data_IF_679803825256
#
_entry.id   IF_679803825256
#
_cell.length_a   1.000
_cell.length_b   1.000
_cell.length_c   1.000
_cell.angle_alpha   90.00
_cell.angle_beta   90.00
_cell.angle_gamma   90.00
#
_symmetry.space_group_name_H-M   'P 1'
#
loop_
_entity.id
_entity.type
_entity.pdbx_description
1 polymer ?
#
# COMPACT_ATOMS: atom_id res chain seq x y z
N UNK A 1 -7.38 18.38 -4.63
CA UNK A 1 -8.03 16.57 -4.53
C UNK A 1 -7.51 15.87 -5.34
N UNK A 2 -8.16 15.75 -6.57
CA UNK A 2 -7.95 14.78 -7.38
C UNK A 2 -6.85 14.40 -8.14
N UNK A 3 -6.01 15.80 -8.03
CA UNK A 3 -4.92 15.03 -8.65
C UNK A 3 -4.01 14.30 -7.41
N UNK A 4 -3.82 14.85 -6.06
CA UNK A 4 -3.31 14.17 -5.14
C UNK A 4 -3.86 12.50 -5.28
N UNK A 5 -5.11 12.56 -5.00
CA UNK A 5 -5.66 11.33 -5.28
C UNK A 5 -5.18 10.33 -6.22
N UNK A 6 -4.93 10.94 -7.50
CA UNK A 6 -4.51 10.30 -8.43
C UNK A 6 -2.78 9.79 -8.27
N UNK A 7 -2.42 11.22 -7.73
CA UNK A 7 -0.73 10.61 -7.47
C UNK A 7 -0.93 9.52 -6.24
N UNK A 8 -1.51 9.54 -5.55
CA UNK A 8 -1.86 8.20 -4.57
C UNK A 8 -1.69 6.98 -5.31
N UNK A 9 -2.78 7.14 -5.67
CA UNK A 9 -3.17 5.95 -6.98
C UNK A 9 -1.89 5.33 -7.69
N UNK A 10 -1.68 6.12 -8.49
CA UNK A 10 -0.44 6.08 -9.43
C UNK A 10 0.71 5.49 -8.55
N UNK A 11 1.07 6.25 -7.33
CA UNK A 11 1.91 5.86 -6.30
C UNK A 11 1.81 4.22 -6.38
N UNK A 12 0.51 4.12 -5.69
CA UNK A 12 0.35 2.53 -5.24
C UNK A 12 0.46 1.41 -6.64
N UNK A 13 -0.33 1.89 -7.90
CA UNK A 13 0.43 0.74 -8.80
C UNK A 13 1.56 0.78 -9.03
N UNK A 14 2.14 1.60 -9.27
CA UNK A 14 3.69 1.50 -9.39
C UNK A 14 4.40 0.87 -8.23
N UNK A 15 3.74 1.10 -6.80
CA UNK A 15 4.59 0.57 -5.76
C UNK A 15 4.43 -1.29 -5.97
N UNK A 16 2.98 -1.43 -6.18
CA UNK A 16 2.96 -2.90 -6.14
C UNK A 16 2.99 -3.46 -7.45
N UNK A 17 3.36 -3.14 -8.14
CA UNK A 17 4.24 -4.05 -9.48
C UNK A 17 5.38 -4.44 -9.53
N UNK A 18 6.33 -4.09 -8.19
CA UNK A 18 7.55 -4.66 -8.00
C UNK A 18 7.27 -6.06 -7.19
N UNK A 19 6.55 -5.84 -5.60
CA UNK A 19 6.23 -6.96 -4.81
C UNK A 19 5.97 -7.90 -6.17
N UNK A 20 5.08 -7.64 -6.87
CA UNK A 20 4.06 -8.75 -7.21
C UNK A 20 4.99 -9.48 -8.84
N UNK A 21 5.97 -8.43 -9.06
CA UNK A 21 6.80 -9.23 -10.04
C UNK A 21 8.17 -9.77 -9.92
N UNK A 22 8.47 -9.22 -8.74
CA UNK A 22 9.94 -9.60 -8.38
C UNK A 22 9.92 -9.58 -6.82
N UNK A 23 9.60 -10.51 -5.73
CA UNK A 23 9.35 -9.85 -4.83
C UNK A 23 10.32 -10.61 -4.05
N UNK A 24 11.47 -11.24 -4.84
CA UNK A 24 12.76 -11.54 -3.66
C UNK A 24 13.34 -10.20 -4.12
N UNK A 25 13.24 -9.07 -4.98
CA UNK A 25 13.51 -7.82 -4.89
C UNK A 25 12.99 -6.93 -4.00
N UNK A 26 11.69 -6.81 -3.57
CA UNK A 26 11.13 -6.22 -2.63
C UNK A 26 11.45 -6.96 -0.87
N UNK A 27 11.83 -7.97 -1.26
CA UNK A 27 12.52 -8.27 0.31
C UNK A 27 13.52 -8.08 0.44
N UNK A 28 14.39 -7.92 -0.51
CA UNK A 28 16.03 -7.22 0.14
C UNK A 28 16.11 -5.82 0.40
N UNK A 29 14.49 -5.16 -0.88
CA UNK A 29 15.05 -3.84 -0.49
C UNK A 29 14.31 -3.49 1.09
N UNK A 30 13.37 -3.65 1.24
CA UNK A 30 12.62 -3.60 2.56
C UNK A 30 13.08 -4.86 3.81
N UNK A 31 14.29 -5.34 3.58
CA UNK A 31 14.62 -6.48 4.66
C UNK A 31 13.79 -7.59 5.28
N UNK A 32 12.81 -7.66 4.26
CA UNK A 32 11.82 -9.14 4.57
C UNK A 32 12.40 -10.21 4.86
N UNK A 33 12.80 -11.09 6.13
CA UNK A 33 13.58 -12.27 6.13
C UNK A 33 12.60 -13.23 5.27
N UNK A 34 13.58 -14.20 4.95
CA UNK A 34 13.27 -15.32 3.98
C UNK A 34 12.28 -15.29 2.85
N UNK A 35 12.46 -14.07 2.08
CA UNK A 35 11.77 -13.40 1.13
C UNK A 35 11.89 -14.02 -0.40
N UNK A 36 12.54 -15.05 -0.41
CA UNK A 36 12.56 -15.98 -1.89
C UNK A 36 11.85 -17.43 -1.39
N UNK A 37 11.06 -17.50 -0.22
CA UNK A 37 11.06 -18.78 0.06
C UNK A 37 9.49 -18.46 -0.71
N UNK A 38 9.10 -19.79 -1.65
CA UNK A 38 7.80 -19.79 -2.22
C UNK A 38 6.48 -19.34 -1.32
N UNK A 39 6.63 -19.56 -0.44
CA UNK A 39 5.56 -19.05 0.47
C UNK A 39 5.36 -17.05 0.64
N UNK A 40 6.81 -17.00 1.48
CA UNK A 40 6.76 -15.64 1.67
C UNK A 40 6.31 -14.84 0.64
N UNK A 41 6.97 -15.22 -0.70
CA UNK A 41 7.20 -14.80 -2.06
C UNK A 41 5.49 -14.65 -2.50
N UNK A 42 4.86 -15.58 -2.42
CA UNK A 42 3.19 -15.72 -2.91
C UNK A 42 2.59 -14.79 -1.67
N UNK A 43 2.83 -14.67 -0.37
CA UNK A 43 2.20 -13.39 0.14
C UNK A 43 2.62 -11.94 -0.12
N UNK A 44 4.18 -11.81 -0.40
CA UNK A 44 4.04 -10.76 -1.00
C UNK A 44 3.76 -10.17 -2.51
N UNK A 45 3.68 -11.07 -3.19
CA UNK A 45 2.81 -10.94 -4.45
C UNK A 45 1.59 -10.19 -4.26
N UNK A 46 0.44 -10.96 -3.25
CA UNK A 46 -0.31 -11.03 -2.77
C UNK A 46 -0.85 -9.28 -2.57
N UNK A 47 -0.03 -9.10 -1.74
CA UNK A 47 0.32 -7.79 -1.23
C UNK A 47 0.33 -6.67 -2.15
N UNK A 48 1.54 -6.95 -3.25
CA UNK A 48 1.36 -6.35 -4.39
C UNK A 48 0.37 -5.95 -5.23
N UNK A 49 0.00 -7.12 -5.96
CA UNK A 49 -1.59 -7.35 -6.58
C UNK A 49 -2.60 -6.60 -6.29
N UNK A 50 -3.19 -6.49 -5.06
CA UNK A 50 -3.84 -5.38 -3.95
C UNK A 50 -3.63 -4.51 -3.93
N UNK A 51 -2.34 -3.59 -4.36
CA UNK A 51 -1.95 -2.53 -4.43
C UNK A 51 -1.66 -2.13 -5.78
N UNK A 52 -1.68 -2.49 -6.32
CA UNK A 52 -1.66 -2.19 -8.15
C UNK A 52 -3.31 -2.01 -8.41
N UNK A 53 -4.36 -3.42 -7.72
CA UNK A 53 -5.46 -3.15 -8.22
C UNK A 53 -5.96 -1.97 -7.23
N UNK A 54 -5.65 -1.89 -5.88
CA UNK A 54 -6.39 -0.49 -5.55
C UNK A 54 -5.89 0.83 -5.94
N UNK A 55 -4.72 1.08 -6.15
CA UNK A 55 -3.67 2.29 -6.85
C UNK A 55 -4.70 2.39 -8.51
N UNK A 56 -5.04 1.26 -9.36
CA UNK A 56 -5.77 1.55 -10.28
C UNK A 56 -6.99 2.29 -10.23
N UNK A 57 -7.83 1.37 -9.44
CA UNK A 57 -8.89 1.83 -9.11
C UNK A 57 -9.31 3.21 -8.53
N UNK A 58 -8.23 3.88 -7.64
CA UNK A 58 -8.03 4.77 -7.41
C UNK A 58 -7.89 6.45 -8.40
N UNK A 59 -7.15 6.02 -9.50
CA UNK A 59 -6.84 6.51 -10.54
C UNK A 59 -7.51 6.27 -11.50
N UNK A 60 -8.68 5.69 -11.72
CA UNK A 60 -10.10 5.70 -12.58
C UNK A 60 -10.31 6.54 -11.76
N UNK A 61 -11.36 6.37 -10.45
CA UNK A 61 -11.78 7.13 -10.21
C UNK A 61 -11.92 8.81 -9.72
N UNK A 62 -10.51 8.92 -9.43
CA UNK A 62 -9.89 10.08 -9.52
C UNK A 62 -9.66 10.94 -11.05
N UNK A 63 -9.59 10.41 -11.87
CA UNK A 63 -9.86 11.28 -13.52
C UNK A 63 -11.29 11.38 -14.09
N UNK A 64 -12.52 10.12 -13.41
CA UNK A 64 -13.81 10.16 -13.68
C UNK A 64 -14.20 11.38 -12.69
N UNK A 65 -15.26 12.15 -13.12
CA UNK A 65 -16.37 13.23 -12.57
C UNK A 65 -17.11 12.03 -11.28
N UNK A 66 -16.56 10.89 -10.95
CA UNK A 66 -17.55 10.26 -10.12
C UNK A 66 -16.85 9.96 -8.28
N UNK A 67 -17.41 11.66 -7.90
CA UNK A 67 -16.99 11.53 -6.25
C UNK A 67 -17.47 10.16 -5.37
N UNK A 68 -18.39 9.32 -5.80
CA UNK A 68 -18.95 8.43 -4.78
C UNK A 68 -18.09 7.40 -5.12
N UNK A 69 -17.12 6.98 -6.20
CA UNK A 69 -16.29 5.95 -6.85
C UNK A 69 -15.33 6.43 -5.82
N UNK A 70 -14.67 7.47 -6.28
CA UNK A 70 -13.27 8.31 -5.53
C UNK A 70 -13.58 8.19 -4.58
N UNK A 71 -14.64 8.35 -3.57
CA UNK A 71 -14.67 8.11 -2.34
C UNK A 71 -14.23 6.69 -1.68
N UNK A 72 -15.02 5.53 -2.55
CA UNK A 72 -15.25 4.44 -2.21
C UNK A 72 -13.66 4.00 -2.45
N UNK A 73 -13.15 4.42 -3.51
CA UNK A 73 -11.34 4.02 -3.23
C UNK A 73 -10.31 4.32 -2.75
N UNK A 74 -10.50 5.90 -2.05
CA UNK A 74 -10.07 6.23 -1.38
C UNK A 74 -10.20 5.65 0.55
N UNK A 75 -11.01 5.21 0.35
CA UNK A 75 -11.67 4.44 2.07
C UNK A 75 -10.87 3.39 2.17
N UNK A 76 -10.77 2.08 0.85
CA UNK A 76 -10.17 1.22 0.62
C UNK A 76 -8.85 0.88 0.44
N UNK A 77 -8.17 1.92 0.08
CA UNK A 77 -6.50 2.16 0.18
C UNK A 77 -6.28 2.74 1.29
N UNK A 78 -6.70 3.50 2.27
CA UNK A 78 -6.78 4.01 3.49
C UNK A 78 -7.00 2.54 4.41
N UNK A 79 -7.64 1.51 4.22
CA UNK A 79 -8.13 0.19 5.17
C UNK A 79 -6.92 -0.64 4.90
N UNK A 80 -6.49 -0.80 3.22
CA UNK A 80 -5.31 -1.13 3.49
C UNK A 80 -3.72 -1.14 3.78
N UNK A 81 -3.96 0.45 3.66
CA UNK A 81 -2.32 1.03 4.18
C UNK A 81 -2.39 0.60 5.68
N UNK A 82 -3.47 0.89 6.40
CA UNK A 82 -3.74 0.65 7.79
C UNK A 82 -3.41 -0.87 8.08
N UNK A 83 -4.18 -1.02 7.57
CA UNK A 83 -3.83 -3.23 7.54
C UNK A 83 -2.10 -2.87 7.64
N UNK A 84 -1.59 -2.91 6.68
CA UNK A 84 -0.18 -3.08 6.63
C UNK A 84 0.60 -2.73 7.76
N UNK A 85 0.43 -1.62 8.23
CA UNK A 85 1.00 -0.50 8.88
C UNK A 85 0.47 -1.30 10.37
N UNK A 86 -0.42 -2.26 10.59
CA UNK A 86 -0.69 -3.10 11.84
C UNK A 86 -0.31 -4.42 11.67
N UNK A 87 -0.20 -4.88 10.42
CA UNK A 87 0.89 -6.25 9.66
C UNK A 87 2.01 -5.85 10.59
N UNK A 88 2.94 -4.78 10.31
CA UNK A 88 3.99 -4.32 10.69
C UNK A 88 4.44 -4.75 12.25
N UNK A 89 3.26 -3.58 12.58
CA UNK A 89 3.37 -3.25 14.18
C UNK A 89 3.11 -4.73 15.15
N UNK A 90 2.79 -5.48 14.75
CA UNK A 90 2.44 -6.88 14.83
C UNK A 90 3.90 -7.69 15.05
N UNK A 91 4.51 -7.54 13.64
CA UNK A 91 5.69 -8.08 13.53
C UNK A 91 6.98 -7.25 14.82
N UNK A 92 6.85 -5.88 14.55
CA UNK A 92 7.68 -5.68 15.70
C UNK A 92 7.77 -5.70 16.66
N UNK A 93 5.97 -6.30 17.24
CA UNK A 93 6.24 -6.01 18.46
C UNK A 93 6.29 -8.15 19.06
N UNK A 94 6.54 -8.76 18.10
CA UNK A 94 7.20 -9.91 17.90
C UNK A 94 8.58 -9.95 17.37
N UNK A 95 9.06 -8.84 17.36
CA UNK A 95 10.77 -9.46 17.73
C UNK A 95 11.50 -8.22 16.47
N UNK A 96 10.69 -8.32 15.25
CA UNK A 96 11.34 -7.82 14.17
C UNK A 96 11.85 -6.12 14.75
N UNK A 97 13.30 -5.98 13.69
CA UNK A 97 14.21 -4.96 14.51
C UNK A 97 14.95 -4.14 12.92
N UNK A 98 14.84 -4.87 12.00
CA UNK A 98 14.96 -4.41 10.30
C UNK A 98 14.48 -2.72 10.19
N UNK A 99 15.33 -2.07 10.04
CA UNK A 99 15.89 -0.60 9.79
C UNK A 99 14.78 -0.26 8.44
N UNK A 100 14.49 -0.92 7.49
CA UNK A 100 14.18 -0.74 6.00
C UNK A 100 12.52 -1.74 6.34
N UNK A 101 12.55 -2.81 7.09
CA UNK A 101 11.22 -3.00 7.57
C UNK A 101 10.25 -1.89 8.05
N UNK A 102 10.89 -1.40 9.47
CA UNK A 102 10.28 -0.17 10.17
C UNK A 102 9.59 0.71 9.11
N UNK A 103 10.84 1.10 8.31
CA UNK A 103 10.56 2.18 6.78
C UNK A 103 9.46 1.82 6.00
N UNK A 104 9.21 0.89 5.87
CA UNK A 104 7.76 -0.01 5.02
C UNK A 104 6.54 0.13 6.02
N UNK A 105 6.73 -0.01 7.39
CA UNK A 105 5.15 0.34 8.36
C UNK A 105 5.03 1.71 8.40
N UNK A 106 6.03 2.29 8.18
CA UNK A 106 6.19 4.06 8.27
C UNK A 106 5.80 4.30 6.69
N UNK A 107 5.81 3.85 6.05
CA UNK A 107 5.65 4.16 4.36
C UNK A 107 3.56 3.98 4.56
N UNK A 108 3.54 2.88 5.14
CA UNK A 108 2.19 2.21 4.78
C UNK A 108 1.05 3.17 5.90
N UNK A 109 2.00 3.74 7.19
CA UNK A 109 0.81 4.69 8.54
C UNK A 109 1.04 6.00 7.50
N UNK A 110 1.85 6.61 6.77
CA UNK A 110 1.71 7.65 6.32
C UNK A 110 1.00 7.74 4.67
N UNK A 111 0.92 6.77 4.11
CA UNK A 111 -0.07 6.50 3.07
C UNK A 111 -1.47 6.50 3.78
N UNK A 112 -1.81 5.67 4.87
CA UNK A 112 -3.24 5.64 5.25
C UNK A 112 -3.74 7.04 6.13
N UNK A 113 -2.56 8.20 6.50
CA UNK A 113 -2.98 8.98 6.97
C UNK A 113 -3.19 9.77 5.92
N UNK A 114 -2.54 9.74 5.00
CA UNK A 114 -2.44 11.20 3.74
C UNK A 114 -3.68 10.51 2.94
N UNK A 115 -4.30 9.37 2.95
CA UNK A 115 -5.22 8.84 2.13
C UNK A 115 -6.62 9.30 3.08
N UNK A 116 -6.84 9.18 4.55
CA UNK A 116 -7.99 9.65 5.30
C UNK A 116 -7.98 11.02 5.39
N UNK A 117 -7.03 12.00 5.20
CA UNK A 117 -6.50 13.27 5.28
C UNK A 117 -7.62 13.87 3.52
N UNK A 118 -7.31 12.73 2.17
CA UNK A 118 -7.93 12.75 1.37
C UNK A 118 -9.49 12.45 1.18
N UNK A 119 -10.01 11.52 2.41
CA UNK A 119 -11.47 11.09 2.13
C UNK A 119 -12.21 12.10 3.45
N UNK A 120 -11.56 12.97 4.41
CA UNK A 120 -12.05 13.94 5.09
C UNK A 120 -12.50 15.49 3.90
N UNK A 121 -11.70 15.40 2.78
CA UNK A 121 -11.96 16.51 2.05
C UNK A 121 -12.40 16.40 1.35
N UNK A 122 -13.09 15.20 0.98
CA UNK A 122 -14.45 14.60 -0.54
C UNK A 122 -15.13 14.39 0.35
N UNK A 123 -16.11 15.26 1.78
CA UNK A 123 -17.23 15.31 2.06
C UNK A 123 -17.78 16.42 1.46
#
# INVERSE_FOLDING_TARGET
MRFAAALLGGGATVFGVVPAVAPGAFARLFGIAAGSEPSVATAIRSVGVRDVVTGVGLLNAATSNDERALRQWLMTRVACDAGDGVAVALAIAAGERNPRFLALGGLAIAAAAFGALLVKQSK
#
